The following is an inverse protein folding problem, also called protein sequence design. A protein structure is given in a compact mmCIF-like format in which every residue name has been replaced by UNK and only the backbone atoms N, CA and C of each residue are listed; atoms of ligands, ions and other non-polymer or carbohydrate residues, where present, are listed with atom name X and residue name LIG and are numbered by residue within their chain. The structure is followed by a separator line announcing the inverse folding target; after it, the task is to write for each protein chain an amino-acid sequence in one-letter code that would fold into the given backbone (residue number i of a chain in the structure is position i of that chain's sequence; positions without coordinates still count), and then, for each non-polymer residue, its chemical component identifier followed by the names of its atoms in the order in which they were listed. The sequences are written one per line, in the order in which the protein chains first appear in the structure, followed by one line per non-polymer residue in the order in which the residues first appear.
data_IF_890974608938
#
_entry.id   IF_890974608938
#
_cell.length_a   1.000
_cell.length_b   1.000
_cell.length_c   1.000
_cell.angle_alpha   90.00
_cell.angle_beta   90.00
_cell.angle_gamma   90.00
#
_symmetry.space_group_name_H-M   'P 1'
#
loop_
_entity.id
_entity.type
_entity.pdbx_description
1 polymer ?
#
# COMPACT_ATOMS: atom_id res chain seq x y z
N UNK A 1 -0.33 -17.89 -4.79
CA UNK A 1 -0.80 -16.77 -4.43
C UNK A 1 0.23 -15.59 -5.28
N UNK A 2 -0.39 -14.76 -5.58
CA UNK A 2 0.50 -13.81 -6.18
C UNK A 2 0.38 -12.35 -6.09
N UNK A 3 1.37 -11.84 -5.60
CA UNK A 3 0.54 -9.89 -5.05
C UNK A 3 1.59 -9.35 -6.13
N UNK A 4 1.08 -8.27 -6.56
CA UNK A 4 1.44 -7.04 -7.45
C UNK A 4 1.23 -6.04 -6.16
N UNK A 5 2.58 -4.94 -6.11
CA UNK A 5 2.47 -4.22 -5.45
C UNK A 5 2.36 -2.77 -6.09
N UNK A 6 1.92 -1.81 -6.17
CA UNK A 6 1.65 -0.34 -6.91
C UNK A 6 3.03 0.29 -6.70
N UNK A 7 4.31 0.09 -6.42
CA UNK A 7 5.47 0.75 -6.14
C UNK A 7 6.78 0.10 -6.39
N UNK A 8 7.69 0.98 -7.15
CA UNK A 8 8.76 0.01 -7.81
C UNK A 8 9.77 0.49 -6.34
N UNK A 9 10.96 -0.37 -6.20
CA UNK A 9 11.60 0.02 -5.59
C UNK A 9 12.72 0.51 -5.78
N UNK A 10 13.28 1.80 -5.42
CA UNK A 10 14.40 2.47 -5.52
C UNK A 10 15.70 2.21 -4.56
N UNK A 11 16.65 2.08 -5.36
CA UNK A 11 17.40 2.17 -4.36
C UNK A 11 18.40 3.54 -3.29
N UNK A 12 18.46 2.84 -2.45
CA UNK A 12 19.47 4.02 -1.61
C UNK A 12 18.38 4.57 -0.30
N UNK A 13 18.51 5.47 0.40
CA UNK A 13 17.79 6.22 1.30
C UNK A 13 16.51 6.78 0.89
N UNK A 14 15.51 6.14 0.48
CA UNK A 14 14.44 6.37 0.11
C UNK A 14 12.66 7.07 0.64
N UNK A 15 13.18 6.63 1.88
CA UNK A 15 12.35 7.13 2.94
C UNK A 15 11.39 5.58 3.45
N UNK A 16 10.35 5.73 4.13
CA UNK A 16 9.12 4.65 4.72
C UNK A 16 8.53 3.93 3.78
N UNK A 17 7.97 4.50 3.39
CA UNK A 17 7.42 3.58 2.04
C UNK A 17 8.22 2.95 0.97
N UNK A 18 9.38 3.18 0.35
CA UNK A 18 10.82 1.99 -0.14
C UNK A 18 11.04 1.12 0.66
N UNK A 19 11.05 1.76 2.00
CA UNK A 19 11.25 0.27 3.01
C UNK A 19 10.49 -0.33 3.32
N UNK A 20 9.27 -0.10 3.46
CA UNK A 20 8.51 -1.01 3.94
C UNK A 20 7.84 -2.20 2.41
N UNK A 21 8.29 -1.19 1.42
CA UNK A 21 7.96 -2.17 -0.42
C UNK A 21 9.00 -3.22 -0.40
N UNK A 22 10.37 -3.35 0.19
CA UNK A 22 11.30 -3.74 0.16
C UNK A 22 10.89 -5.09 1.52
N UNK A 23 10.72 -4.86 2.59
CA UNK A 23 10.52 -5.57 3.50
C UNK A 23 9.21 -6.23 3.44
N UNK A 24 8.14 -5.97 2.66
CA UNK A 24 6.88 -6.42 2.77
C UNK A 24 7.39 -7.96 1.29
N UNK A 25 8.58 -7.15 0.87
CA UNK A 25 8.57 -8.20 -0.63
C UNK A 25 9.27 -9.21 -0.28
N UNK A 26 10.92 -9.09 0.79
CA UNK A 26 11.11 -9.70 0.93
C UNK A 26 10.41 -10.72 1.81
N UNK A 27 9.69 -10.47 2.96
CA UNK A 27 8.64 -11.09 3.58
C UNK A 27 7.63 -12.41 3.09
N UNK A 28 7.44 -11.32 1.94
CA UNK A 28 6.02 -12.48 0.88
C UNK A 28 7.36 -13.49 -0.07
N UNK A 29 8.28 -13.25 -0.18
CA UNK A 29 8.94 -14.27 -1.31
C UNK A 29 9.57 -15.35 0.24
N UNK A 30 9.65 -15.32 1.27
CA UNK A 30 9.78 -16.68 2.56
C UNK A 30 8.57 -16.99 2.54
N UNK A 31 7.71 -16.64 2.17
CA UNK A 31 6.32 -17.19 2.54
C UNK A 31 6.12 -17.49 1.29
N UNK A 32 6.97 -18.05 0.04
CA UNK A 32 6.77 -18.52 -1.12
C UNK A 32 5.86 -17.94 -1.90
N UNK A 33 5.54 -16.37 -1.70
CA UNK A 33 4.23 -15.73 -2.41
C UNK A 33 5.14 -15.16 -3.63
N UNK A 34 4.41 -15.11 -4.82
CA UNK A 34 5.30 -14.34 -5.85
C UNK A 34 4.90 -13.22 -5.81
N UNK A 35 5.85 -12.23 -6.23
CA UNK A 35 5.14 -10.75 -6.09
C UNK A 35 6.00 -9.91 -7.85
N UNK A 36 5.21 -9.17 -8.06
CA UNK A 36 4.92 -8.38 -8.93
C UNK A 36 5.08 -6.72 -8.58
N UNK A 37 5.62 -6.09 -9.32
CA UNK A 37 5.57 -4.67 -9.41
C UNK A 37 4.83 -4.02 -10.36
N UNK A 38 4.46 -4.84 -11.76
CA UNK A 38 3.27 -4.65 -12.62
C UNK A 38 2.21 -5.56 -12.62
N UNK A 39 1.35 -5.34 -13.75
CA UNK A 39 -0.41 -6.26 -14.28
C UNK A 39 0.33 -6.80 -15.45
N UNK A 40 1.50 -7.67 -15.90
CA UNK A 40 1.51 -7.66 -16.84
C UNK A 40 1.21 -9.71 -16.77
N UNK A 41 1.52 -9.97 -15.68
CA UNK A 41 0.84 -11.01 -15.27
C UNK A 41 -0.92 -11.26 -15.21
N UNK A 42 -1.53 -12.60 -15.84
CA UNK A 42 -2.98 -12.84 -15.70
C UNK A 42 -3.53 -13.06 -14.62
N UNK A 43 -2.60 -13.70 -13.72
CA UNK A 43 -3.11 -14.81 -12.49
C UNK A 43 -2.81 -14.32 -11.25
N UNK A 44 -2.98 -12.47 -11.31
CA UNK A 44 -2.48 -11.94 -9.57
C UNK A 44 -4.07 -12.44 -8.90
N UNK A 45 -3.86 -12.09 -7.44
CA UNK A 45 -4.38 -12.26 -6.59
C UNK A 45 -4.35 -11.11 -6.27
N UNK A 46 -3.97 -10.80 -6.08
CA UNK A 46 -4.07 -9.05 -4.88
C UNK A 46 -3.48 -8.25 -5.41
N UNK A 47 -3.99 -6.78 -5.49
CA UNK A 47 -3.02 -5.98 -6.34
C UNK A 47 -3.02 -4.89 -5.00
N UNK A 48 -1.71 -4.45 -4.46
CA UNK A 48 -1.62 -3.93 -3.19
C UNK A 48 -1.43 -2.40 -3.83
N UNK A 49 -2.13 -1.37 -3.78
CA UNK A 49 -2.05 0.25 -4.11
C UNK A 49 -1.39 0.43 -2.53
N UNK A 50 0.05 1.30 -3.22
CA UNK A 50 0.63 2.29 -1.92
C UNK A 50 0.98 3.30 -2.35
N UNK A 51 0.79 3.71 -3.51
CA UNK A 51 1.31 5.08 -3.80
C UNK A 51 0.90 4.94 -5.58
N UNK A 52 -0.80 4.74 -5.25
CA UNK A 52 -1.72 5.14 -6.62
C UNK A 52 -1.61 6.02 -7.20
N UNK A 53 -1.35 7.16 -7.00
CA UNK A 53 -0.45 8.91 -7.22
C UNK A 53 -0.08 8.55 -8.96
N UNK A 54 -0.81 9.30 -10.06
CA UNK A 54 -0.46 9.02 -10.98
C UNK A 54 0.99 10.34 -11.33
N UNK A 55 0.92 10.92 -10.85
CA UNK A 55 1.97 12.01 -10.38
C UNK A 55 3.46 11.52 -9.33
N UNK A 56 3.21 10.36 -9.13
CA UNK A 56 4.42 10.00 -8.07
C UNK A 56 5.36 9.24 -9.11
N UNK A 57 6.60 9.75 -9.28
CA UNK A 57 7.79 8.88 -9.60
C UNK A 57 7.69 7.19 -9.19
N UNK A 58 7.44 7.23 -8.30
CA UNK A 58 7.66 5.67 -7.37
C UNK A 58 6.17 4.61 -7.70
N UNK A 59 5.12 5.43 -8.35
CA UNK A 59 4.01 4.68 -8.91
C UNK A 59 4.34 3.63 -9.94
N UNK A 60 3.85 2.54 -9.69
CA UNK A 60 4.09 1.25 -11.00
C UNK A 60 2.46 0.75 -11.25
N UNK A 61 1.50 1.30 -10.16
CA UNK A 61 0.12 0.66 -10.37
C UNK A 61 -0.83 1.88 -9.88
N UNK A 62 -1.55 2.38 -11.15
CA UNK A 62 -2.71 3.74 -10.62
C UNK A 62 -4.05 2.84 -9.95
N UNK A 63 -5.11 3.11 -9.83
CA UNK A 63 -6.19 2.92 -9.72
C UNK A 63 -6.75 2.43 -10.55
N UNK A 64 -7.02 2.97 -11.60
CA UNK A 64 -7.54 3.17 -13.06
C UNK A 64 -7.28 2.04 -13.90
N UNK A 65 -5.77 1.12 -13.87
CA UNK A 65 -5.30 0.27 -14.15
C UNK A 65 -5.30 -1.34 -13.28
N UNK A 66 -5.53 -0.72 -12.21
CA UNK A 66 -6.04 -1.68 -11.49
C UNK A 66 -7.39 -2.57 -11.75
N UNK A 67 -8.53 -0.93 -12.35
CA UNK A 67 -9.61 -1.29 -11.97
C UNK A 67 -9.85 -2.18 -13.58
N UNK A 68 -9.26 -1.72 -14.89
CA UNK A 68 -9.15 -2.43 -15.69
C UNK A 68 -8.34 -3.82 -15.77
N UNK A 69 -7.57 -4.09 -15.24
CA UNK A 69 -7.02 -5.43 -15.11
C UNK A 69 -8.14 -6.35 -13.89
N UNK A 70 -8.93 -5.65 -13.21
CA UNK A 70 -10.12 -6.46 -12.66
C UNK A 70 -11.27 -6.43 -13.44
N UNK A 71 -11.47 -5.73 -14.43
CA UNK A 71 -12.42 -5.98 -15.65
C UNK A 71 -12.53 -6.81 -16.38
N UNK A 72 -10.97 -6.86 -17.02
CA UNK A 72 -10.91 -7.19 -18.50
C UNK A 72 -9.62 -8.46 -18.37
N UNK A 73 -8.77 -9.05 -17.22
CA UNK A 73 -8.11 -9.79 -17.12
C UNK A 73 -8.62 -10.67 -15.70
N UNK A 74 -8.30 -10.14 -14.79
CA UNK A 74 -8.66 -11.14 -13.89
C UNK A 74 -9.67 -10.66 -12.52
N UNK A 75 -11.40 -10.77 -13.12
CA UNK A 75 -11.84 -10.20 -11.90
C UNK A 75 -12.53 -11.09 -10.96
N UNK A 76 -11.69 -12.01 -10.01
CA UNK A 76 -11.33 -12.07 -9.00
C UNK A 76 -10.39 -11.41 -7.73
N UNK A 77 -9.42 -10.75 -8.77
CA UNK A 77 -8.80 -9.90 -8.05
C UNK A 77 -9.08 -9.09 -6.71
N UNK A 78 -8.57 -8.92 -5.70
CA UNK A 78 -8.55 -8.21 -4.78
C UNK A 78 -7.60 -6.76 -5.22
N UNK A 79 -8.49 -5.62 -5.29
CA UNK A 79 -7.10 -4.36 -5.21
C UNK A 79 -7.65 -3.79 -3.58
N UNK A 80 -6.37 -3.81 -2.97
CA UNK A 80 -6.05 -3.33 -1.20
C UNK A 80 -5.55 -2.15 -1.46
N UNK A 81 -5.91 -1.17 -0.89
CA UNK A 81 -5.21 0.43 -0.93
C UNK A 81 -4.80 0.54 0.72
N UNK A 82 -3.33 0.76 0.57
CA UNK A 82 -2.76 1.32 1.96
C UNK A 82 -2.66 2.87 2.03
N UNK A 83 -3.36 3.05 2.68
CA UNK A 83 -3.31 4.30 3.34
C UNK A 83 -1.96 4.83 4.21
N UNK A 84 -1.23 5.62 4.03
CA UNK A 84 0.10 6.20 4.95
C UNK A 84 0.22 7.36 5.01
N UNK A 85 -0.51 8.21 3.93
CA UNK A 85 -0.35 9.49 4.61
C UNK A 85 -1.52 10.45 4.47
N UNK A 86 -1.36 11.56 4.87
CA UNK A 86 -3.12 12.67 4.85
C UNK A 86 -2.45 14.00 4.81
N UNK A 87 -3.15 14.81 4.45
CA UNK A 87 -3.15 16.24 3.91
C UNK A 87 -2.44 17.21 5.35
N UNK A 88 -2.86 17.15 6.57
CA UNK A 88 -2.18 17.60 7.67
C UNK A 88 -0.94 17.01 8.53
N UNK A 89 -0.04 15.97 7.60
CA UNK A 89 1.28 15.68 7.63
C UNK A 89 2.16 16.59 6.47
N UNK A 90 1.34 16.02 5.36
CA UNK A 90 2.22 17.12 4.68
C UNK A 90 1.99 18.41 3.79
N UNK A 91 1.08 19.10 4.69
CA UNK A 91 0.70 20.42 4.58
C UNK A 91 0.17 20.82 3.22
N UNK A 92 -0.56 19.73 2.60
CA UNK A 92 -1.54 19.71 1.41
C UNK A 92 -3.13 19.90 1.51
N UNK A 93 -4.02 19.44 0.70
CA UNK A 93 -5.29 20.44 0.82
C UNK A 93 -6.32 19.31 -0.16
N UNK A 94 -5.24 18.22 -0.90
CA UNK A 94 -6.30 17.17 -1.62
C UNK A 94 -6.04 15.83 -1.62
N UNK A 95 -4.69 15.62 -0.74
CA UNK A 95 -3.96 13.78 -0.62
C UNK A 95 -5.97 13.14 0.33
N UNK A 96 -6.34 13.54 1.20
CA UNK A 96 -7.33 13.13 2.23
C UNK A 96 -8.16 12.70 0.61
N UNK A 97 -8.68 13.33 0.43
CA UNK A 97 -10.02 13.60 -0.71
C UNK A 97 -9.65 12.66 -1.90
N UNK A 98 -8.48 12.53 -2.27
CA UNK A 98 -7.99 11.36 -3.71
C UNK A 98 -7.74 10.27 -2.90
N UNK A 99 -7.31 10.36 -1.86
CA UNK A 99 -7.02 8.69 -1.37
C UNK A 99 -8.45 7.87 -0.88
N UNK A 100 -9.42 8.83 -0.43
CA UNK A 100 -10.73 8.27 -0.16
C UNK A 100 -11.56 8.20 -1.27
N UNK A 101 -11.03 8.57 -2.59
CA UNK A 101 -11.61 8.38 -3.60
C UNK A 101 -11.29 6.98 -4.16
N UNK A 102 -9.93 6.91 -3.91
CA UNK A 102 -9.02 5.26 -4.26
C UNK A 102 -9.97 4.39 -3.33
N UNK A 103 -9.72 4.33 -1.89
CA UNK A 103 -10.33 3.82 -1.12
C UNK A 103 -11.95 3.29 -1.40
N UNK A 104 -12.92 4.21 -1.44
CA UNK A 104 -13.74 3.90 -2.22
C UNK A 104 -14.28 2.98 -2.94
N UNK A 105 -13.23 3.00 -4.20
CA UNK A 105 -12.95 1.96 -5.25
C UNK A 105 -12.09 0.65 -4.81
N UNK A 106 -11.68 0.36 -3.81
CA UNK A 106 -11.13 -1.27 -3.71
C UNK A 106 -12.04 -1.51 -2.37
N UNK A 107 -11.15 -3.21 -2.82
CA UNK A 107 -12.09 -3.91 -1.89
C UNK A 107 -11.54 -3.89 -0.50
N UNK A 108 -10.42 -3.72 -0.09
CA UNK A 108 -10.12 -3.41 1.23
C UNK A 108 -9.25 -2.00 1.59
N UNK A 109 -9.14 -1.64 2.32
CA UNK A 109 -8.43 -0.43 2.86
C UNK A 109 -7.20 -0.72 4.23
N UNK A 110 -6.44 -0.20 4.23
CA UNK A 110 -5.42 -0.54 5.04
C UNK A 110 -5.04 0.44 5.75
N UNK A 111 -4.40 1.02 6.83
CA UNK A 111 -4.29 2.42 7.49
C UNK A 111 -3.05 1.85 8.22
N UNK A 112 -2.61 2.96 8.47
CA UNK A 112 -0.82 2.34 9.18
C UNK A 112 -1.30 3.08 10.92
N UNK A 113 -2.19 3.31 11.12
CA UNK A 113 -2.31 3.38 12.16
C UNK A 113 -3.75 4.11 12.77
N UNK A 114 -4.46 3.58 13.61
CA UNK A 114 -6.02 4.64 14.56
C UNK A 114 -6.16 5.98 13.66
N UNK A 115 -5.38 6.70 14.44
CA UNK A 115 -4.92 7.87 14.15
C UNK A 115 -5.80 8.08 12.85
N UNK A 116 -5.14 7.53 11.42
CA UNK A 116 -5.80 7.85 10.09
C UNK A 116 -6.67 7.38 9.13
N UNK A 117 -7.41 6.11 10.39
CA UNK A 117 -8.56 5.47 10.42
C UNK A 117 -9.43 6.53 10.84
N UNK A 118 -9.05 7.23 11.98
CA UNK A 118 -10.27 8.03 12.48
C UNK A 118 -10.45 9.33 11.64
N UNK A 119 -9.41 9.56 11.37
CA UNK A 119 -9.42 11.35 10.14
C UNK A 119 -10.03 10.64 8.82
N UNK A 120 -9.61 9.62 8.09
CA UNK A 120 -10.68 9.80 6.90
C UNK A 120 -11.95 8.57 7.10
N UNK A 121 -12.30 8.16 8.37
CA UNK A 121 -13.51 8.02 8.49
C UNK A 121 -14.34 9.83 8.58
N UNK A 122 -13.96 10.85 8.99
CA UNK A 122 -14.41 12.05 9.32
C UNK A 122 -14.44 12.49 7.73
N UNK A 123 -13.21 12.34 6.58
CA UNK A 123 -13.58 12.81 5.74
C UNK A 123 -14.78 11.92 4.53
N UNK A 124 -15.47 10.97 5.18
CA UNK A 124 -16.39 10.38 4.73
C UNK A 124 -16.22 8.88 4.20
N UNK A 125 -15.16 8.28 4.75
CA UNK A 125 -14.64 6.47 3.99
C UNK A 125 -15.13 6.09 4.94
N UNK A 126 -16.26 5.35 4.48
CA UNK A 126 -17.13 4.26 5.04
C UNK A 126 -16.75 2.67 4.70
N UNK A 127 -15.63 2.84 4.27
CA UNK A 127 -15.10 1.00 3.74
C UNK A 127 -15.14 0.14 5.10
N UNK A 128 -16.58 -0.29 5.03
CA UNK A 128 -16.41 -1.82 5.99
C UNK A 128 -15.54 -2.62 6.33
N UNK A 129 -14.64 -2.94 5.15
CA UNK A 129 -13.73 -3.55 4.88
C UNK A 129 -12.64 -2.98 4.87
N UNK A 130 -12.12 -2.12 5.98
CA UNK A 130 -10.69 -1.53 6.87
C UNK A 130 -10.03 -2.47 7.63
N UNK A 131 -8.58 -2.26 8.23
CA UNK A 131 -8.30 -2.73 9.71
C UNK A 131 -6.92 -1.85 9.27
N UNK A 132 -6.91 -1.47 10.57
CA UNK A 132 -5.10 -0.99 10.92
C UNK A 132 -4.17 -1.93 10.96
N UNK A 133 -3.18 -1.96 10.11
CA UNK A 133 -1.87 -2.58 10.70
C UNK A 133 -0.83 -1.95 10.59
N UNK A 134 -0.32 -1.62 11.84
CA UNK A 134 0.63 -0.39 12.26
C UNK A 134 2.23 -0.80 11.36
N UNK A 135 2.89 -0.12 10.97
CA UNK A 135 4.20 -0.04 10.57
C UNK A 135 5.39 -0.64 11.99
N UNK A 136 5.74 -1.92 11.60
CA UNK A 136 6.59 -2.68 12.27
C UNK A 136 7.74 -1.77 12.00
N UNK A 137 9.37 -2.61 13.26
CA UNK A 137 10.20 -2.00 13.10
C UNK A 137 11.04 -3.56 12.54
N UNK A 138 12.25 -3.03 11.95
CA UNK A 138 13.36 -4.28 12.04
C UNK A 138 14.10 -4.94 12.65
N UNK A 139 13.30 -6.52 13.36
CA UNK A 139 13.75 -6.72 14.96
C UNK A 139 15.35 -7.21 14.23
N UNK A 140 15.72 -7.80 13.04
CA UNK A 140 17.29 -7.59 13.07
C UNK A 140 18.20 -6.23 13.29
N UNK A 141 17.70 -5.70 13.23
CA UNK A 141 18.35 -3.94 13.77
C UNK A 141 17.94 -3.51 15.04
N UNK A 142 16.57 -3.43 15.25
CA UNK A 142 16.03 -2.73 16.68
C UNK A 142 15.40 -4.25 17.74
N UNK A 143 16.25 -5.01 18.20
CA UNK A 143 16.30 -5.77 19.61
C UNK A 143 17.03 -5.63 20.42
N UNK A 144 16.11 -6.17 21.38
CA UNK A 144 16.58 -5.78 23.05
C UNK A 144 18.30 -6.11 23.23
N UNK A 145 18.60 -7.04 22.32
CA UNK A 145 19.68 -7.83 22.94
C UNK A 145 20.91 -6.44 22.16
N UNK A 146 20.90 -5.06 21.52
CA UNK A 146 21.67 -4.34 21.07
C UNK A 146 21.50 -3.04 21.98
N UNK A 147 21.85 -3.65 23.57
CA UNK A 147 21.95 -2.38 24.28
C UNK A 147 23.18 -1.84 24.02
N UNK A 148 23.12 -0.73 23.27
CA UNK A 148 24.57 0.31 23.55
C UNK A 148 24.45 0.41 24.61
N UNK A 149 25.94 -0.02 25.20
CA UNK A 149 26.68 0.39 26.52
C UNK A 149 26.98 1.53 26.33
#
# INVERSE_FOLDING_TARGET
MKIAIGSRIVKGPWGGGNLFTISLKKYLQEKRIKVSHNLAEKDIDIILLTEPRIDSSTSTITLLEAKLYKRFVNKNVRIVHRINECDERKGTKYVNQKMTDISKSSDYTVFVSYWLQSLYKDFGLSNKNSKVIMSGSDLTIFNNINKIV
#
